data_IF_730470625677
#
_entry.id   IF_730470625677
#
_cell.length_a   1.000
_cell.length_b   1.000
_cell.length_c   1.000
_cell.angle_alpha   90.00
_cell.angle_beta   90.00
_cell.angle_gamma   90.00
#
_symmetry.space_group_name_H-M   'P 1'
#
loop_
_entity.id
_entity.type
_entity.pdbx_description
1 polymer ?
#
# COMPACT_ATOMS: atom_id res chain seq x y z
N UNK A 1 19.68 32.61 -24.54
CA UNK A 1 18.84 33.07 -23.99
C UNK A 1 19.08 33.58 -22.46
N UNK A 2 19.42 34.23 -21.72
CA UNK A 2 19.08 34.23 -20.59
C UNK A 2 17.93 34.53 -19.47
N UNK A 3 17.54 33.57 -19.07
CA UNK A 3 16.69 33.60 -18.25
C UNK A 3 17.10 32.88 -16.75
N UNK A 4 16.40 33.16 -15.63
CA UNK A 4 17.05 32.27 -14.48
C UNK A 4 16.97 30.42 -14.54
N UNK A 5 17.84 30.01 -14.25
CA UNK A 5 18.12 29.04 -14.39
C UNK A 5 17.08 27.71 -14.46
N UNK A 6 16.52 28.12 -13.33
CA UNK A 6 14.70 27.46 -12.63
C UNK A 6 13.66 28.11 -13.85
N UNK A 7 13.96 28.54 -15.26
CA UNK A 7 12.94 28.83 -15.99
C UNK A 7 13.10 28.02 -17.23
N UNK A 8 14.34 27.75 -16.93
CA UNK A 8 14.44 26.74 -18.29
C UNK A 8 15.34 25.41 -17.98
N UNK A 9 15.73 25.02 -17.00
CA UNK A 9 15.37 23.57 -16.34
C UNK A 9 14.51 23.33 -15.76
N UNK A 10 14.33 21.78 -16.03
CA UNK A 10 13.15 20.86 -15.22
C UNK A 10 13.47 20.16 -13.91
N UNK A 11 12.51 19.83 -13.06
CA UNK A 11 13.25 18.75 -12.53
C UNK A 11 12.93 17.42 -12.95
N UNK A 12 14.02 16.46 -12.44
CA UNK A 12 14.49 15.45 -13.20
C UNK A 12 13.02 14.83 -12.47
N UNK A 13 12.71 13.48 -12.54
CA UNK A 13 11.82 12.25 -11.89
C UNK A 13 12.17 12.28 -10.07
N UNK A 14 13.64 11.43 -10.12
CA UNK A 14 13.95 11.70 -8.70
C UNK A 14 13.67 13.14 -8.02
N UNK A 15 13.96 14.03 -8.52
CA UNK A 15 13.87 15.54 -7.72
C UNK A 15 12.12 15.41 -7.02
N UNK A 16 11.34 15.52 -8.22
CA UNK A 16 10.03 15.06 -8.34
C UNK A 16 9.62 14.26 -7.31
N UNK A 17 10.04 13.35 -6.90
CA UNK A 17 9.64 12.26 -6.14
C UNK A 17 10.18 12.71 -4.68
N UNK A 18 11.28 12.73 -4.45
CA UNK A 18 11.49 13.35 -3.18
C UNK A 18 10.80 14.33 -2.88
N UNK A 19 10.44 15.44 -3.52
CA UNK A 19 9.77 16.92 -3.26
C UNK A 19 8.35 16.18 -2.90
N UNK A 20 7.62 15.29 -3.62
CA UNK A 20 6.46 14.79 -3.19
C UNK A 20 6.23 14.22 -2.12
N UNK A 21 7.36 12.97 -1.74
CA UNK A 21 7.78 12.19 -0.40
C UNK A 21 7.63 13.31 0.82
N UNK A 22 8.16 14.28 0.30
CA UNK A 22 8.38 15.74 1.69
C UNK A 22 6.87 15.94 2.16
N UNK A 23 6.15 16.27 0.87
CA UNK A 23 4.87 17.05 0.35
C UNK A 23 3.65 16.24 1.21
N UNK A 24 3.82 15.13 1.20
CA UNK A 24 2.74 13.95 1.52
C UNK A 24 2.78 13.85 3.31
N UNK A 25 4.02 14.25 4.02
CA UNK A 25 4.62 14.39 5.34
C UNK A 25 4.20 13.27 6.35
N UNK A 26 4.18 11.98 5.87
CA UNK A 26 3.81 10.53 6.25
C UNK A 26 4.39 10.93 7.94
N UNK A 27 4.69 11.48 8.80
CA UNK A 27 4.77 11.81 10.12
C UNK A 27 4.59 10.19 10.36
N UNK A 28 5.44 9.55 10.60
CA UNK A 28 5.65 7.93 11.81
C UNK A 28 6.24 8.93 12.43
N UNK A 29 5.32 8.45 13.78
CA UNK A 29 5.14 8.57 15.18
C UNK A 29 5.24 6.99 15.79
N UNK A 30 6.20 6.98 16.51
CA UNK A 30 6.10 5.96 16.96
C UNK A 30 6.28 4.27 16.29
N UNK A 31 6.62 3.30 17.02
CA UNK A 31 6.40 1.73 16.12
C UNK A 31 5.55 1.64 15.29
N UNK A 32 5.77 1.25 14.35
CA UNK A 32 4.52 0.71 13.30
C UNK A 32 5.42 -0.47 12.99
N UNK A 33 4.62 -1.64 13.56
CA UNK A 33 4.81 -3.00 12.95
C UNK A 33 5.18 -3.80 11.77
N UNK A 34 3.78 -2.67 11.11
CA UNK A 34 3.46 -2.22 9.03
C UNK A 34 4.94 -1.99 8.53
N UNK A 35 5.66 -0.75 9.05
CA UNK A 35 6.65 -0.04 8.58
C UNK A 35 7.16 -0.50 7.65
N UNK A 36 8.00 -1.61 6.94
CA UNK A 36 8.35 -1.86 6.22
C UNK A 36 7.51 -1.99 4.25
N UNK A 37 6.39 -2.57 4.85
CA UNK A 37 5.30 -2.87 4.17
C UNK A 37 4.55 -1.76 3.47
N UNK A 38 4.55 -0.88 4.49
CA UNK A 38 3.92 0.83 4.17
C UNK A 38 4.99 1.47 3.66
N UNK A 39 6.50 1.43 3.86
CA UNK A 39 7.86 2.03 3.06
C UNK A 39 7.41 1.65 1.70
N UNK A 40 6.99 0.40 1.32
CA UNK A 40 7.11 -0.48 0.10
C UNK A 40 5.97 0.25 -0.51
N UNK A 41 4.71 0.24 -0.06
CA UNK A 41 3.65 0.71 -0.70
C UNK A 41 3.61 2.47 -1.10
N UNK A 42 4.50 3.19 -0.36
CA UNK A 42 5.00 4.72 -1.00
C UNK A 42 5.57 4.66 -1.86
N UNK A 43 6.84 3.65 -2.00
CA UNK A 43 7.72 3.56 -2.73
C UNK A 43 6.91 3.14 -4.28
N UNK A 44 6.47 2.13 -3.91
CA UNK A 44 5.48 1.27 -5.67
C UNK A 44 4.60 2.39 -6.12
N UNK A 45 4.07 3.12 -5.12
CA UNK A 45 2.73 4.28 -5.55
C UNK A 45 3.64 5.60 -6.06
N UNK A 46 4.87 6.18 -5.77
CA UNK A 46 5.70 7.00 -6.21
C UNK A 46 6.22 6.53 -7.84
N UNK A 47 6.99 5.29 -7.51
CA UNK A 47 7.12 4.99 -8.91
C UNK A 47 6.20 4.57 -9.76
N UNK A 48 5.18 4.59 -9.36
CA UNK A 48 4.18 3.91 -10.58
C UNK A 48 3.64 5.68 -10.83
N UNK A 49 3.57 6.47 -9.91
CA UNK A 49 2.90 8.23 -10.74
C UNK A 49 4.16 8.52 -11.08
N UNK A 50 5.41 8.73 -11.51
CA UNK A 50 6.31 9.76 -11.38
C UNK A 50 7.56 8.30 -11.66
N UNK A 51 7.66 7.55 -12.60
CA UNK A 51 8.75 6.83 -13.42
C UNK A 51 9.89 7.64 -13.38
N UNK A 52 10.61 6.91 -13.73
CA UNK A 52 12.09 6.98 -14.20
C UNK A 52 12.12 7.71 -16.02
N UNK A 53 10.94 7.23 -16.44
CA UNK A 53 11.47 7.37 -17.80
C UNK A 53 10.42 9.12 -17.91
N UNK A 54 9.72 9.34 -16.92
CA UNK A 54 9.06 10.89 -17.21
C UNK A 54 9.41 11.53 -17.11
N UNK A 55 9.01 12.56 -17.75
CA UNK A 55 10.16 14.26 -18.14
C UNK A 55 8.58 15.64 -18.78
N UNK A 56 7.83 14.82 -18.26
CA UNK A 56 7.06 15.78 -18.97
C UNK A 56 6.57 16.81 -17.38
N UNK A 57 7.21 17.56 -16.67
CA UNK A 57 7.50 18.43 -15.34
C UNK A 57 7.07 19.71 -15.89
N UNK A 58 8.03 20.35 -16.68
CA UNK A 58 8.17 21.51 -17.34
C UNK A 58 9.55 22.22 -16.91
N UNK A 59 9.66 23.41 -16.56
CA UNK A 59 10.80 24.05 -15.70
C UNK A 59 10.57 24.19 -13.97
N UNK A 60 11.04 24.43 -13.76
CA UNK A 60 11.41 24.31 -11.87
C UNK A 60 10.32 25.51 -11.75
N UNK A 61 10.10 26.71 -12.63
CA UNK A 61 8.84 27.69 -12.46
C UNK A 61 7.58 27.10 -13.06
N UNK A 62 7.21 26.67 -14.01
CA UNK A 62 6.11 26.14 -14.54
C UNK A 62 5.80 24.97 -13.28
N UNK A 63 6.53 24.13 -12.91
CA UNK A 63 6.03 23.24 -11.61
C UNK A 63 5.83 23.56 -10.57
N UNK A 64 5.86 24.72 -10.12
CA UNK A 64 5.62 25.48 -9.00
C UNK A 64 3.87 25.96 -9.41
N UNK A 65 3.93 26.95 -10.63
CA UNK A 65 3.12 27.66 -10.63
C UNK A 65 1.92 26.96 -11.27
N UNK A 66 2.05 25.73 -11.54
CA UNK A 66 0.89 25.27 -12.15
C UNK A 66 0.61 23.71 -10.95
N UNK A 67 0.94 23.89 -9.80
CA UNK A 67 0.84 23.22 -8.78
C UNK A 67 1.21 21.74 -8.73
N UNK A 68 1.87 21.56 -9.86
CA UNK A 68 1.69 19.74 -10.48
C UNK A 68 2.69 19.19 -8.82
N UNK A 69 3.44 19.74 -8.00
CA UNK A 69 3.67 19.09 -7.11
C UNK A 69 2.69 18.67 -5.67
N UNK A 70 1.43 19.41 -5.89
CA UNK A 70 -0.16 18.89 -5.17
C UNK A 70 -0.55 18.12 -5.87
N UNK A 71 -1.11 17.97 -7.55
CA UNK A 71 -1.62 16.92 -8.29
C UNK A 71 -0.81 15.66 -8.00
N UNK A 72 0.07 15.55 -8.31
CA UNK A 72 1.62 14.43 -8.00
C UNK A 72 0.91 13.45 -6.88
N UNK A 73 0.75 14.64 -5.03
CA UNK A 73 0.68 13.93 -4.26
C UNK A 73 -0.73 13.48 -3.77
N UNK A 74 -1.44 14.03 -4.42
CA UNK A 74 -2.76 14.01 -4.60
C UNK A 74 -2.94 12.31 -4.94
N UNK A 75 -2.40 11.95 -6.08
CA UNK A 75 -2.41 10.80 -6.33
C UNK A 75 -2.01 9.73 -5.83
N UNK A 76 -0.89 9.84 -5.54
CA UNK A 76 0.13 9.50 -4.54
C UNK A 76 -0.94 9.07 -3.43
N UNK A 77 -1.40 10.14 -2.67
CA UNK A 77 -1.96 9.80 -1.27
C UNK A 77 -3.21 8.26 -1.62
N UNK A 78 -4.41 8.89 -2.52
CA UNK A 78 -5.01 8.18 -2.75
C UNK A 78 -4.59 6.32 -2.99
N UNK A 79 -3.88 6.37 -4.04
CA UNK A 79 -2.94 4.91 -3.77
C UNK A 79 -2.26 4.53 -2.54
N UNK A 80 -1.94 5.31 -2.02
CA UNK A 80 -1.40 4.64 -0.63
C UNK A 80 -2.38 4.35 0.43
N UNK A 81 -3.12 5.42 0.39
CA UNK A 81 -4.18 5.38 1.40
C UNK A 81 -5.07 3.65 0.88
N UNK A 82 -5.08 3.58 -0.04
CA UNK A 82 -6.08 2.04 -0.59
C UNK A 82 -5.28 1.18 -0.21
N UNK A 83 -4.09 1.05 -0.65
CA UNK A 83 -3.35 0.04 -0.12
C UNK A 83 -3.03 -0.60 1.65
N UNK A 84 -3.10 0.87 2.14
CA UNK A 84 -2.30 0.93 3.26
C UNK A 84 -3.96 0.12 4.14
N UNK A 85 -5.17 0.63 3.59
CA UNK A 85 -6.67 0.17 3.98
C UNK A 85 -6.59 -1.43 3.68
N UNK A 86 -6.13 -1.98 2.43
CA UNK A 86 -5.63 -3.38 2.17
C UNK A 86 -4.83 -4.14 3.34
N UNK A 87 -3.86 -3.70 3.59
CA UNK A 87 -2.59 -4.24 4.20
C UNK A 87 -3.31 -4.44 5.88
N UNK A 88 -4.30 -3.60 6.45
CA UNK A 88 -5.02 -3.79 7.35
C UNK A 88 -5.52 -4.49 7.32
N UNK A 89 -6.54 -4.78 6.29
CA UNK A 89 -7.72 -5.62 6.71
C UNK A 89 -7.25 -6.67 6.26
N UNK A 90 -5.91 -7.59 5.78
CA UNK A 90 -5.80 -8.43 5.50
C UNK A 90 -4.75 -9.05 6.83
N UNK A 91 -3.87 -8.06 7.31
CA UNK A 91 -3.13 -8.60 8.43
C UNK A 91 -4.02 -8.53 9.87
N UNK A 92 -4.86 -7.79 9.67
CA UNK A 92 -5.56 -7.57 11.46
C UNK A 92 -6.96 -8.09 11.19
N UNK A 93 -7.98 -7.92 10.16
CA UNK A 93 -9.45 -8.17 10.21
C UNK A 93 -9.56 -9.45 9.58
N UNK A 94 -8.50 -9.86 8.52
CA UNK A 94 -9.33 -11.58 7.78
C UNK A 94 -8.91 -12.39 8.39
N UNK A 95 -7.53 -12.44 10.11
CA UNK A 95 -7.55 -13.57 10.77
C UNK A 95 -8.47 -13.72 11.47
N UNK A 96 -9.02 -12.39 12.04
CA UNK A 96 -9.82 -12.60 13.36
C UNK A 96 -11.77 -13.04 12.59
N UNK A 97 -11.71 -12.91 10.93
CA UNK A 97 -13.33 -13.20 10.43
C UNK A 97 -12.42 -14.72 9.76
N UNK A 98 -11.24 -15.28 9.56
CA UNK A 98 -11.21 -16.48 9.74
C UNK A 98 -11.25 -17.62 11.40
N UNK A 99 -10.47 -16.93 12.41
CA UNK A 99 -10.84 -17.57 13.01
C UNK A 99 -12.26 -17.94 13.62
N UNK A 100 -12.95 -16.64 13.66
CA UNK A 100 -14.20 -16.76 13.93
C UNK A 100 -15.44 -17.82 13.34
N UNK A 101 -14.90 -17.81 12.10
CA UNK A 101 -16.00 -18.67 11.09
C UNK A 101 -15.04 -20.28 11.19
N UNK A 102 -13.92 -20.46 10.88
CA UNK A 102 -13.33 -21.89 11.37
C UNK A 102 -13.01 -22.63 12.99
N UNK A 103 -12.98 -21.51 13.40
CA UNK A 103 -12.79 -22.41 15.43
C UNK A 103 -14.34 -23.30 15.09
N UNK A 104 -13.91 -24.09 16.26
CA UNK A 104 -14.77 -25.41 16.97
C UNK A 104 -16.05 -25.13 16.89
N UNK A 105 -17.54 -25.31 16.42
CA UNK A 105 -18.76 -24.84 16.51
C UNK A 105 -19.41 -23.43 15.75
N UNK A 106 -18.20 -23.25 14.67
CA UNK A 106 -18.29 -22.25 13.87
C UNK A 106 -19.12 -22.83 12.70
N UNK A 107 -19.80 -21.53 11.89
CA UNK A 107 -20.52 -22.08 10.72
C UNK A 107 -19.63 -22.58 9.51
N UNK A 108 -18.69 -22.26 8.93
CA UNK A 108 -17.53 -23.04 8.11
C UNK A 108 -17.33 -23.68 8.54
N UNK A 109 -16.56 -24.11 10.22
CA UNK A 109 -16.31 -25.14 10.87
C UNK A 109 -17.55 -26.46 10.52
N UNK A 110 -18.69 -26.38 10.96
CA UNK A 110 -19.81 -26.91 10.57
C UNK A 110 -20.12 -27.81 9.71
N UNK A 111 -20.16 -26.78 8.53
CA UNK A 111 -20.09 -27.28 7.20
C UNK A 111 -19.37 -27.74 6.50
N UNK A 112 -17.63 -27.70 6.97
CA UNK A 112 -16.71 -28.18 6.48
C UNK A 112 -16.68 -29.90 7.38
N UNK A 113 -17.03 -30.12 8.55
CA UNK A 113 -17.29 -31.01 9.12
C UNK A 113 -18.29 -32.11 8.82
N UNK A 114 -19.55 -31.84 8.04
CA UNK A 114 -20.61 -32.34 7.75
C UNK A 114 -20.53 -32.66 6.32
N UNK A 115 -19.39 -32.01 5.57
CA UNK A 115 -18.95 -32.36 3.86
C UNK A 115 -17.51 -33.13 4.27
N UNK A 116 -16.59 -33.32 5.38
CA UNK A 116 -15.49 -33.99 5.32
C UNK A 116 -15.62 -34.61 6.30
N UNK A 117 -14.11 -35.51 6.60
CA UNK A 117 -14.00 -36.25 7.88
C UNK A 117 -13.28 -35.27 9.07
N UNK A 118 -12.89 -34.30 8.38
CA UNK A 118 -12.02 -33.67 9.49
C UNK A 118 -13.16 -32.97 10.89
N UNK A 119 -11.97 -33.60 12.25
CA UNK A 119 -12.77 -33.22 13.13
C UNK A 119 -13.46 -34.57 13.47
N UNK A 120 -13.54 -35.87 13.11
CA UNK A 120 -14.25 -36.61 13.56
C UNK A 120 -12.94 -37.77 13.83
N UNK A 121 -13.14 -38.51 15.30
CA UNK A 121 -12.32 -39.32 15.85
C UNK A 121 -12.43 -40.55 14.83
N UNK A 122 -11.78 -40.40 13.88
CA UNK A 122 -11.31 -42.11 13.16
C UNK A 122 -10.63 -42.76 14.64
N UNK A 123 -11.55 -43.59 14.94
CA UNK A 123 -11.24 -45.10 15.59
C UNK A 123 -10.83 -45.57 14.77
N UNK A 124 -9.13 -45.92 14.93
CA UNK A 124 -8.68 -47.04 14.13
C UNK A 124 -9.04 -48.25 14.41
N UNK A 125 -9.67 -48.88 13.26
CA UNK A 125 -10.27 -50.39 13.12
C UNK A 125 -9.06 -51.22 13.66
N UNK A 126 -9.07 -51.15 14.87
CA UNK A 126 -8.03 -52.52 15.46
C UNK A 126 -9.12 -53.52 15.42
N UNK A 127 -8.47 -54.73 14.60
CA UNK A 127 -8.15 -55.82 15.15
C UNK A 127 -9.63 -56.49 15.35
N UNK A 128 -10.14 -57.10 14.45
CA UNK A 128 -10.60 -58.41 14.01
C UNK A 128 -10.66 -59.38 13.10
#
# INVERSE_FOLDING_TARGET
MSGPWYECVGPTAKQVRTDVLNHINIVQIGFDPDKKEKDKIINDALMKIIPDSRNDFGSWRGYSTFGMKFELSKKVIEIVRKEYSMLILRKRLLPLIIHRLYRPGGSRFIKISNSTLVGRNVENPEEE
#
